data_IF_812619240556
#
_entry.id   IF_812619240556
#
_cell.length_a   1.000
_cell.length_b   1.000
_cell.length_c   1.000
_cell.angle_alpha   90.00
_cell.angle_beta   90.00
_cell.angle_gamma   90.00
#
_symmetry.space_group_name_H-M   'P 1'
#
loop_
_entity.id
_entity.type
_entity.pdbx_description
1 polymer ?
#
# COMPACT_ATOMS: atom_id res chain seq x y z
N UNK A 1 -6.60 -3.11 5.17
CA UNK A 1 -7.19 -2.31 4.81
C UNK A 1 -8.75 -1.70 4.90
N UNK A 2 -8.54 -0.49 4.99
CA UNK A 2 -10.45 -0.18 5.24
C UNK A 2 -11.27 -0.19 3.92
N UNK A 3 -10.22 -0.41 3.34
CA UNK A 3 -11.20 -0.53 1.49
C UNK A 3 -10.57 -1.69 0.97
N UNK A 4 -12.13 -2.26 1.10
CA UNK A 4 -11.72 -4.28 1.01
C UNK A 4 -10.71 -4.35 -1.21
N UNK A 5 -9.66 -4.64 -0.97
CA UNK A 5 -8.95 -5.56 -1.62
C UNK A 5 -9.61 -5.99 -2.93
N UNK A 6 -10.97 -6.92 -2.69
CA UNK A 6 -11.68 -7.68 -3.59
C UNK A 6 -12.48 -6.84 -4.42
N UNK A 7 -12.43 -5.14 -3.92
CA UNK A 7 -13.75 -4.34 -4.13
C UNK A 7 -12.94 -3.35 -5.61
N UNK A 8 -11.75 -3.78 -5.46
CA UNK A 8 -10.55 -3.12 -6.74
C UNK A 8 -10.28 -3.77 -7.50
N UNK A 9 -10.79 -5.10 -7.52
CA UNK A 9 -10.84 -6.35 -8.78
C UNK A 9 -11.76 -5.91 -9.78
N UNK A 10 -12.84 -4.89 -9.56
CA UNK A 10 -13.24 -3.89 -10.66
C UNK A 10 -12.65 -2.73 -11.55
N UNK A 11 -11.67 -2.49 -10.53
CA UNK A 11 -10.89 -0.94 -11.82
C UNK A 11 -10.67 -1.30 -12.65
N UNK A 12 -10.33 -0.74 -13.99
CA UNK A 12 -10.24 -1.17 -15.07
C UNK A 12 -9.57 -1.41 -15.78
N UNK A 13 -7.89 -1.52 -14.86
CA UNK A 13 -7.06 -1.98 -15.22
C UNK A 13 -6.70 -3.44 -14.34
N UNK A 14 -6.56 -5.13 -14.92
CA UNK A 14 -6.11 -5.95 -14.12
C UNK A 14 -5.09 -5.63 -13.20
N UNK A 15 -4.51 -6.03 -11.73
CA UNK A 15 -3.74 -5.92 -11.14
C UNK A 15 -3.07 -7.33 -11.57
N UNK A 16 -2.06 -6.95 -12.00
CA UNK A 16 -1.18 -8.70 -12.40
C UNK A 16 0.12 -8.57 -11.46
N UNK A 17 0.94 -7.74 -10.33
CA UNK A 17 1.86 -7.56 -9.34
C UNK A 17 1.44 -6.30 -8.68
N UNK A 18 1.96 -6.79 -6.91
CA UNK A 18 1.67 -6.02 -6.62
C UNK A 18 3.01 -5.80 -5.32
N UNK A 19 3.24 -4.25 -5.26
CA UNK A 19 4.43 -4.34 -4.49
C UNK A 19 3.77 -3.73 -3.22
N UNK A 20 3.87 -4.40 -1.69
CA UNK A 20 3.24 -4.51 -0.60
C UNK A 20 4.63 -4.52 0.12
N UNK A 21 4.16 -2.71 0.89
CA UNK A 21 5.68 -2.19 1.83
C UNK A 21 4.34 -1.97 3.26
N UNK A 22 5.29 -2.69 4.43
CA UNK A 22 4.43 -3.25 5.42
C UNK A 22 4.16 -4.28 5.73
N UNK A 23 5.25 -5.18 5.31
CA UNK A 23 4.33 -6.72 5.56
C UNK A 23 3.83 -7.13 6.81
N UNK A 24 4.14 -6.39 7.69
CA UNK A 24 3.81 -6.95 8.98
C UNK A 24 3.58 -8.49 9.23
N UNK A 25 2.62 -8.91 9.32
CA UNK A 25 1.70 -10.68 9.61
C UNK A 25 1.66 -11.21 8.36
N UNK A 26 1.93 -10.52 6.98
CA UNK A 26 1.36 -10.63 5.52
C UNK A 26 -0.92 -10.95 5.89
N UNK A 27 -1.31 -9.77 6.51
CA UNK A 27 -2.89 -10.03 6.63
C UNK A 27 -3.42 -10.06 5.49
N UNK A 28 -3.07 -9.51 4.57
CA UNK A 28 -3.91 -8.72 3.46
C UNK A 28 -3.47 -9.84 2.42
N UNK A 29 -2.85 -11.03 2.58
CA UNK A 29 -2.32 -12.54 1.71
C UNK A 29 -3.45 -13.03 0.94
N UNK A 30 -4.34 -13.21 2.40
CA UNK A 30 -5.54 -14.32 1.83
C UNK A 30 -6.47 -13.37 0.69
N UNK A 31 -6.85 -11.97 1.31
CA UNK A 31 -7.50 -11.32 0.00
C UNK A 31 -6.49 -11.39 -1.62
N UNK A 32 -5.51 -11.04 -1.75
CA UNK A 32 -4.34 -11.03 -3.20
C UNK A 32 -4.85 -12.42 -3.01
N UNK A 33 -4.95 -13.78 -2.63
CA UNK A 33 -4.83 -15.36 -3.45
C UNK A 33 -6.24 -15.07 -3.80
N UNK A 34 -7.36 -14.45 -3.07
CA UNK A 34 -8.47 -14.95 -3.67
C UNK A 34 -8.63 -13.67 -4.77
N UNK A 35 -8.26 -12.73 -4.64
CA UNK A 35 -7.85 -11.83 -6.60
C UNK A 35 -7.03 -12.39 -6.96
N UNK A 36 -6.65 -13.93 -7.33
CA UNK A 36 -5.93 -14.37 -7.80
C UNK A 36 -4.59 -13.87 -8.58
N UNK A 37 -4.62 -12.90 -7.13
CA UNK A 37 -2.75 -12.15 -7.33
C UNK A 37 -1.79 -13.30 -7.13
N UNK A 38 -0.75 -13.95 -7.60
CA UNK A 38 0.28 -14.45 -7.33
C UNK A 38 1.34 -13.81 -7.26
N UNK A 39 1.83 -13.05 -7.78
CA UNK A 39 3.15 -12.10 -8.36
C UNK A 39 3.03 -11.05 -6.83
N UNK A 40 3.83 -10.89 -5.54
CA UNK A 40 3.88 -10.01 -4.94
C UNK A 40 5.24 -10.45 -4.15
N UNK A 41 5.85 -8.68 -4.25
CA UNK A 41 6.76 -8.29 -3.48
C UNK A 41 6.37 -7.56 -1.94
N UNK A 42 6.96 -8.16 -1.05
CA UNK A 42 6.51 -7.86 0.48
C UNK A 42 7.90 -7.09 0.91
N UNK A 43 7.65 -5.61 1.53
CA UNK A 43 8.62 -5.28 1.66
C UNK A 43 9.10 -5.02 3.55
N UNK A 44 9.44 -5.66 4.38
CA UNK A 44 9.41 -5.48 6.40
C UNK A 44 10.59 -4.94 6.31
N UNK A 45 10.45 -3.83 7.16
CA UNK A 45 11.72 -3.19 8.14
C UNK A 45 12.10 -4.48 9.76
N UNK A 46 10.99 -4.62 9.99
CA UNK A 46 11.26 -5.65 11.39
C UNK A 46 11.87 -6.97 10.87
N UNK A 47 13.45 -6.59 10.97
CA UNK A 47 13.62 -8.32 10.92
C UNK A 47 12.97 -9.23 12.37
N UNK A 48 12.50 -8.93 13.14
CA UNK A 48 11.98 -9.94 14.05
C UNK A 48 10.78 -10.69 13.55
N UNK A 49 10.42 -10.10 11.89
CA UNK A 49 8.98 -10.41 11.38
C UNK A 49 9.73 -11.47 10.48
N UNK A 50 11.06 -11.47 9.60
CA UNK A 50 11.02 -11.99 8.89
C UNK A 50 11.20 -13.09 8.53
N UNK A 51 11.71 -14.17 9.71
CA UNK A 51 11.46 -15.85 9.95
C UNK A 51 10.10 -16.05 9.71
N UNK A 52 9.16 -15.24 10.27
CA UNK A 52 7.71 -15.64 9.92
C UNK A 52 7.00 -15.40 8.64
N UNK A 53 7.27 -14.30 7.95
CA UNK A 53 6.92 -13.99 6.32
C UNK A 53 7.99 -15.05 5.60
N UNK A 54 8.94 -15.56 5.81
CA UNK A 54 9.64 -15.89 4.83
C UNK A 54 9.23 -18.09 5.04
N UNK A 55 9.12 -18.36 6.25
CA UNK A 55 8.43 -19.93 5.90
C UNK A 55 6.96 -19.57 5.76
N UNK A 56 5.93 -18.45 5.81
CA UNK A 56 4.73 -18.62 5.19
C UNK A 56 4.77 -18.52 3.56
N UNK A 57 5.95 -17.51 2.84
CA UNK A 57 6.12 -17.17 1.70
C UNK A 57 7.01 -18.57 0.73
N UNK A 58 7.14 -19.51 1.65
CA UNK A 58 8.12 -20.75 1.04
C UNK A 58 6.94 -21.57 0.21
N UNK A 59 5.74 -21.89 0.27
CA UNK A 59 4.65 -22.22 -0.56
C UNK A 59 4.53 -21.56 -1.96
N UNK A 60 5.10 -19.97 -2.29
CA UNK A 60 4.68 -19.43 -2.54
C UNK A 60 5.84 -19.24 -4.20
N UNK A 61 6.55 -19.51 -5.37
CA UNK A 61 7.72 -19.40 -5.80
C UNK A 61 7.22 -17.63 -6.41
N UNK A 62 6.14 -17.23 -6.76
CA UNK A 62 6.20 -15.68 -7.04
C UNK A 62 5.93 -14.79 -5.75
N UNK A 63 6.95 -14.91 -4.73
CA UNK A 63 6.12 -14.04 -3.47
C UNK A 63 7.25 -13.61 -3.06
N UNK A 64 8.02 -12.88 -2.74
CA UNK A 64 9.32 -12.43 -2.30
C UNK A 64 9.67 -11.91 -1.14
N UNK A 65 10.52 -11.97 -0.05
CA UNK A 65 10.50 -11.10 0.62
C UNK A 65 11.86 -9.88 0.65
N UNK A 66 11.66 -8.87 0.53
CA UNK A 66 12.49 -7.61 0.07
C UNK A 66 12.80 -7.41 2.16
N UNK A 67 13.93 -7.09 2.58
CA UNK A 67 14.16 -6.91 4.06
C UNK A 67 15.05 -5.88 4.44
N UNK A 68 13.83 -4.65 4.61
CA UNK A 68 14.83 -3.03 4.45
C UNK A 68 13.19 -2.23 4.63
N UNK A 69 13.52 -1.28 5.29
CA UNK A 69 12.37 0.29 5.47
C UNK A 69 12.51 0.45 3.92
N UNK A 70 11.48 0.48 3.37
CA UNK A 70 11.48 1.80 2.48
C UNK A 70 11.56 3.24 2.44
N UNK A 71 12.28 3.59 1.76
CA UNK A 71 12.64 5.06 2.04
C UNK A 71 13.21 5.70 0.76
N UNK A 72 13.56 7.44 0.86
CA UNK A 72 14.55 8.20 -0.08
C UNK A 72 15.62 7.69 -0.65
N UNK A 73 16.46 7.35 0.58
CA UNK A 73 17.74 7.07 0.28
C UNK A 73 18.44 5.49 1.19
N UNK A 74 19.81 5.60 0.98
CA UNK A 74 19.95 4.36 1.89
C UNK A 74 20.62 5.14 3.37
N UNK A 75 20.21 4.68 4.46
CA UNK A 75 20.50 5.45 5.59
C UNK A 75 20.19 4.60 6.94
N UNK A 76 20.56 4.45 7.69
CA UNK A 76 20.39 3.91 8.88
C UNK A 76 19.48 4.79 9.68
N UNK A 77 18.42 3.97 10.39
CA UNK A 77 17.76 4.51 11.46
C UNK A 77 16.95 3.19 12.38
N UNK A 78 16.39 4.60 13.35
CA UNK A 78 15.88 3.46 14.48
C UNK A 78 13.88 3.49 14.13
N UNK A 79 14.29 2.04 14.37
CA UNK A 79 12.42 1.83 14.03
C UNK A 79 11.93 1.45 15.55
N UNK A 80 11.19 1.99 16.07
CA UNK A 80 10.62 2.21 17.08
C UNK A 80 9.39 1.15 17.18
N UNK A 81 9.57 0.23 18.01
CA UNK A 81 9.16 -0.88 18.16
C UNK A 81 7.76 -0.92 19.22
N UNK A 82 6.25 -1.04 18.52
CA UNK A 82 5.31 -0.72 19.28
C UNK A 82 4.78 -2.23 20.16
N UNK A 83 4.00 -2.00 20.92
CA UNK A 83 3.57 -3.62 21.94
C UNK A 83 2.77 -3.94 20.89
N UNK A 84 2.04 -3.65 20.27
CA UNK A 84 0.71 -4.37 19.20
C UNK A 84 2.04 -4.63 17.72
N UNK A 85 2.77 -4.63 17.68
CA UNK A 85 3.71 -4.76 16.44
C UNK A 85 3.25 -3.97 15.43
N UNK A 86 1.76 -3.33 15.23
CA UNK A 86 1.21 -2.55 13.90
C UNK A 86 1.72 -1.35 14.00
N UNK A 87 1.71 -0.52 15.40
CA UNK A 87 2.23 0.88 15.28
C UNK A 87 3.64 1.15 15.45
N UNK A 88 4.25 0.08 14.71
CA UNK A 88 5.58 0.36 14.40
C UNK A 88 6.10 1.07 13.60
N UNK A 89 7.04 2.36 13.67
CA UNK A 89 7.30 3.67 13.17
C UNK A 89 8.55 4.07 12.85
N UNK A 90 9.08 4.13 12.01
CA UNK A 90 10.40 5.49 12.02
C UNK A 90 10.26 6.59 12.71
N UNK A 91 9.21 7.15 13.09
CA UNK A 91 8.51 8.52 13.01
C UNK A 91 7.88 7.77 14.96
N UNK A 92 8.58 9.28 15.74
CA UNK A 92 8.22 8.78 16.58
C UNK A 92 6.47 8.78 16.99
N UNK A 93 5.22 8.68 17.86
CA UNK A 93 4.33 9.03 18.34
C UNK A 93 3.97 10.70 18.38
N UNK A 94 2.86 11.34 17.28
CA UNK A 94 2.12 12.43 17.66
C UNK A 94 0.82 11.81 18.30
N UNK A 95 -0.48 12.41 17.84
CA UNK A 95 -1.57 12.31 18.23
C UNK A 95 -1.62 10.69 18.33
N UNK A 96 -1.18 9.89 17.76
CA UNK A 96 -1.01 8.59 18.18
C UNK A 96 -1.55 8.04 19.72
N UNK A 97 -0.36 9.05 20.09
CA UNK A 97 -0.58 7.71 21.94
C UNK A 97 -2.16 8.63 22.09
N UNK A 98 -2.42 9.39 21.79
CA UNK A 98 -3.74 10.17 22.64
C UNK A 98 -4.92 9.39 22.11
N UNK A 99 -4.78 8.85 20.84
CA UNK A 99 -6.14 8.00 20.51
C UNK A 99 -6.10 6.69 20.66
N UNK A 100 -4.64 6.14 20.77
CA UNK A 100 -4.47 4.85 21.71
C UNK A 100 -3.61 5.02 22.95
N UNK A 101 -3.92 4.70 24.04
CA UNK A 101 -3.17 5.33 24.58
C UNK A 101 -2.26 3.92 25.67
N UNK A 102 -2.83 3.30 24.86
CA UNK A 102 -2.69 1.48 25.41
C UNK A 102 -1.37 1.22 24.94
N UNK A 103 -0.94 2.32 23.66
CA UNK A 103 0.38 1.61 22.89
C UNK A 103 1.07 2.17 22.98
N UNK A 104 2.17 1.16 23.07
CA UNK A 104 3.30 2.36 23.30
C UNK A 104 4.73 1.61 22.50
N UNK A 105 5.78 2.71 22.31
CA UNK A 105 7.33 2.07 21.97
C UNK A 105 7.98 1.28 23.45
N UNK A 106 8.05 -0.38 22.94
CA UNK A 106 8.36 -0.75 23.76
C UNK A 106 10.34 -0.92 23.75
N UNK A 107 10.83 -1.03 22.28
CA UNK A 107 12.49 -1.19 22.24
C UNK A 107 12.32 -0.41 20.82
N UNK A 108 13.63 -0.37 20.72
CA UNK A 108 13.88 0.47 19.23
C UNK A 108 15.54 -0.54 18.57
N UNK A 109 15.07 -0.84 17.08
CA UNK A 109 15.85 -1.31 16.79
C UNK A 109 17.13 -1.00 15.44
N UNK A 110 17.90 -0.48 15.10
CA UNK A 110 18.28 -0.36 14.03
C UNK A 110 18.05 -1.11 12.69
N UNK A 111 17.58 -0.47 11.43
CA UNK A 111 17.12 -0.74 10.41
C UNK A 111 17.45 0.51 8.98
N UNK A 112 17.73 -0.19 8.03
CA UNK A 112 18.43 0.47 7.07
C UNK A 112 17.60 0.79 6.09
N UNK A 113 17.23 2.04 5.49
CA UNK A 113 16.22 2.63 4.34
C UNK A 113 17.07 2.55 2.83
N UNK A 114 16.08 1.84 2.19
CA UNK A 114 16.62 1.78 0.14
C UNK A 114 15.53 2.36 -0.35
N UNK A 115 16.11 3.09 -1.45
CA UNK A 115 15.12 2.98 -2.31
C UNK A 115 14.25 2.15 -3.19
N UNK A 116 13.14 1.80 -3.34
CA UNK A 116 12.34 0.64 -3.40
C UNK A 116 12.85 0.11 -5.35
N UNK A 117 13.22 1.72 -5.78
CA UNK A 117 13.20 1.47 -7.58
C UNK A 117 14.97 1.14 -7.47
N UNK A 118 16.19 1.22 -6.31
CA UNK A 118 17.07 0.70 -7.01
C UNK A 118 17.11 -0.86 -5.95
N UNK A 119 16.64 -0.85 -5.13
CA UNK A 119 16.28 -2.76 -4.72
C UNK A 119 15.86 -3.43 -6.23
N UNK A 120 14.71 -2.92 -6.51
CA UNK A 120 13.84 -3.49 -7.87
C UNK A 120 14.82 -3.87 -9.01
N UNK A 121 15.81 -2.72 -9.30
CA UNK A 121 16.51 -3.05 -10.04
C UNK A 121 17.98 -4.04 -9.88
N UNK A 122 18.58 -3.70 -8.85
CA UNK A 122 19.29 -4.89 -8.04
C UNK A 122 19.13 -6.24 -8.57
N UNK A 123 17.22 -6.62 -8.43
CA UNK A 123 16.69 -7.89 -7.70
C UNK A 123 16.15 -8.16 -9.01
N UNK A 124 15.01 -7.52 -10.03
CA UNK A 124 14.34 -7.80 -11.19
C UNK A 124 14.64 -7.33 -12.54
N UNK A 125 14.58 -8.59 -13.37
CA UNK A 125 14.67 -7.58 -15.11
C UNK A 125 13.90 -7.42 -15.57
N UNK A 126 12.83 -7.59 -14.83
CA UNK A 126 11.01 -7.21 -15.35
C UNK A 126 10.28 -6.95 -13.86
N UNK A 127 10.48 -5.45 -14.13
CA UNK A 127 9.32 -5.22 -12.91
C UNK A 127 7.96 -4.34 -13.48
N UNK A 128 7.55 -4.52 -14.59
CA UNK A 128 6.40 -3.48 -15.43
C UNK A 128 5.11 -4.62 -14.63
N UNK A 129 5.67 -5.67 -14.17
CA UNK A 129 4.22 -6.38 -13.93
C UNK A 129 3.69 -5.92 -12.28
N UNK A 130 4.15 -5.03 -11.73
CA UNK A 130 4.16 -4.91 -10.08
C UNK A 130 3.52 -3.39 -11.01
N UNK A 131 2.00 -3.69 -10.36
CA UNK A 131 1.30 -2.39 -11.49
C UNK A 131 0.29 -1.67 -10.24
N UNK A 132 0.78 -2.53 -9.00
CA UNK A 132 -0.15 -1.86 -7.75
C UNK A 132 0.36 -1.81 -6.58
N UNK A 133 0.88 -1.02 -5.86
CA UNK A 133 1.82 -0.60 -4.90
C UNK A 133 0.61 -0.38 -3.31
N UNK A 134 1.16 -1.06 -2.41
CA UNK A 134 0.46 -1.00 -0.84
C UNK A 134 1.04 -0.75 -0.07
N UNK A 135 0.82 0.76 0.46
CA UNK A 135 1.82 1.21 1.19
C UNK A 135 1.05 1.47 2.99
N UNK A 136 1.80 1.02 4.00
CA UNK A 136 1.23 1.14 5.66
C UNK A 136 2.57 0.87 5.83
N UNK A 137 3.04 2.01 6.08
CA UNK A 137 4.11 1.94 6.97
C UNK A 137 4.32 3.24 8.35
N UNK A 138 3.01 3.48 8.60
CA UNK A 138 2.85 4.35 9.85
C UNK A 138 4.02 5.54 10.27
N UNK A 139 3.20 6.29 9.16
CA UNK A 139 3.66 7.99 8.79
C UNK A 139 4.67 7.72 8.41
N UNK A 140 5.51 7.31 7.72
CA UNK A 140 6.83 7.29 6.85
C UNK A 140 6.47 6.66 5.10
N UNK A 141 4.83 7.15 4.78
CA UNK A 141 4.61 7.06 3.46
C UNK A 141 5.46 7.92 2.10
N UNK A 142 5.58 8.99 2.68
CA UNK A 142 5.89 10.09 1.75
C UNK A 142 7.44 9.97 1.31
N UNK A 143 8.11 9.49 2.19
CA UNK A 143 9.20 9.39 2.07
C UNK A 143 9.92 8.10 1.24
N UNK A 144 8.86 6.87 1.91
CA UNK A 144 8.89 5.44 1.10
C UNK A 144 8.45 5.96 0.02
N UNK A 145 7.85 6.77 -1.02
CA UNK A 145 7.03 7.17 -2.61
C UNK A 145 8.14 7.69 -2.98
N UNK A 146 8.77 9.20 -2.65
CA UNK A 146 9.90 9.63 -2.77
C UNK A 146 11.23 8.65 -3.77
N UNK A 147 11.59 7.15 -2.83
CA UNK A 147 12.11 6.52 -3.19
C UNK A 147 11.93 5.53 -4.60
N UNK A 148 10.63 5.61 -5.42
CA UNK A 148 9.95 4.68 -6.09
C UNK A 148 9.53 5.48 -7.40
N UNK A 149 10.27 6.73 -7.72
CA UNK A 149 9.99 7.67 -9.16
C UNK A 149 9.67 6.78 -10.04
N UNK A 150 9.91 5.68 -10.08
CA UNK A 150 10.38 4.84 -11.68
C UNK A 150 9.10 3.91 -11.72
N UNK A 151 8.84 3.07 -10.25
CA UNK A 151 7.94 2.31 -10.26
C UNK A 151 6.72 3.02 -9.89
N UNK A 152 6.22 4.17 -9.36
CA UNK A 152 5.48 5.23 -9.82
C UNK A 152 4.53 5.63 -11.21
N UNK A 153 5.78 5.89 -12.14
CA UNK A 153 5.35 5.78 -13.80
C UNK A 153 4.74 4.40 -14.38
N UNK A 154 4.84 3.32 -13.73
CA UNK A 154 4.53 2.44 -14.11
C UNK A 154 3.13 1.50 -13.70
N UNK A 155 3.00 2.07 -12.24
CA UNK A 155 1.80 1.55 -11.20
C UNK A 155 0.81 2.01 -11.84
N UNK A 156 -0.50 1.42 -11.81
CA UNK A 156 -1.98 1.72 -12.32
C UNK A 156 -2.32 2.37 -10.90
N UNK A 157 -1.60 1.73 -9.87
CA UNK A 157 -2.52 1.85 -8.47
C UNK A 157 -2.01 2.25 -7.31
N UNK A 158 -2.16 3.16 -6.94
CA UNK A 158 -1.47 3.25 -5.32
C UNK A 158 -2.81 2.81 -3.94
N UNK A 159 -2.72 2.55 -3.47
CA UNK A 159 -3.63 1.93 -1.97
C UNK A 159 -2.29 2.41 -0.89
N UNK A 160 -2.81 3.30 0.19
CA UNK A 160 -2.15 3.88 0.74
C UNK A 160 -2.68 4.47 2.11
N UNK A 161 -2.13 4.28 3.13
CA UNK A 161 -2.12 4.77 4.43
C UNK A 161 -2.16 6.19 4.20
N UNK A 162 -3.04 7.09 4.82
CA UNK A 162 -3.13 8.54 4.99
C UNK A 162 -3.46 9.34 5.96
N UNK A 163 -2.48 10.04 6.40
CA UNK A 163 -2.84 10.99 8.20
C UNK A 163 -3.39 12.16 7.66
N UNK A 164 -4.82 12.95 8.44
CA UNK A 164 -5.24 13.97 8.44
C UNK A 164 -4.91 14.89 9.80
N UNK A 165 -4.01 14.73 10.08
CA UNK A 165 -3.30 15.31 11.32
C UNK A 165 -2.06 14.51 11.61
N UNK A 166 -1.21 15.14 12.30
CA UNK A 166 0.37 14.53 12.96
C UNK A 166 0.07 13.10 13.97
N UNK A 167 -0.24 12.32 13.53
CA UNK A 167 -0.63 10.95 14.09
C UNK A 167 1.24 10.39 14.32
N UNK A 168 1.92 10.34 13.78
CA UNK A 168 3.19 10.64 14.13
C UNK A 168 4.04 11.75 13.28
N UNK A 169 4.72 12.15 14.71
CA UNK A 169 5.54 13.04 14.23
C UNK A 169 6.31 13.48 13.32
N UNK A 170 6.25 14.68 12.18
CA UNK A 170 6.64 14.60 11.68
C UNK A 170 5.95 14.09 10.16
N UNK A 171 5.15 13.33 10.18
CA UNK A 171 4.11 12.58 9.20
C UNK A 171 3.78 13.31 7.86
N UNK A 172 4.00 12.87 7.13
CA UNK A 172 3.37 13.75 5.84
C UNK A 172 2.01 13.53 5.96
N UNK A 173 0.84 14.31 5.08
CA UNK A 173 -0.42 14.50 5.50
C UNK A 173 -1.00 14.06 4.18
N UNK A 174 -2.78 14.00 3.94
CA UNK A 174 -2.71 13.30 2.96
C UNK A 174 -2.83 14.34 1.68
N UNK A 175 -3.00 15.83 1.89
CA UNK A 175 -2.72 17.20 0.96
C UNK A 175 -1.28 16.99 0.61
N UNK A 176 -0.05 16.41 1.21
CA UNK A 176 1.19 16.04 0.76
C UNK A 176 1.46 14.91 -0.29
N UNK A 177 0.89 13.84 -0.24
CA UNK A 177 0.32 12.83 -0.59
C UNK A 177 0.12 12.75 -1.80
N UNK A 178 -1.28 13.67 -1.90
CA UNK A 178 -2.07 14.22 -3.21
C UNK A 178 -0.78 14.49 -4.58
N UNK A 179 -0.53 15.48 -3.85
CA UNK A 179 0.50 16.57 -4.57
C UNK A 179 1.60 16.20 -4.84
N UNK A 180 2.39 15.00 -3.97
CA UNK A 180 3.46 13.93 -4.71
C UNK A 180 2.86 13.01 -5.91
N UNK A 181 1.61 12.25 -5.71
CA UNK A 181 0.90 11.24 -6.87
C UNK A 181 0.83 11.81 -7.86
N UNK A 182 0.23 13.21 -7.76
CA UNK A 182 -0.48 13.94 -9.08
C UNK A 182 0.72 14.14 -10.42
N UNK A 183 1.80 14.30 -9.60
CA UNK A 183 2.94 14.69 -10.43
C UNK A 183 3.07 13.36 -11.29
N UNK A 184 3.16 11.92 -11.23
CA UNK A 184 3.17 11.04 -11.69
C UNK A 184 1.78 10.33 -12.40
N UNK A 185 0.67 11.52 -12.33
CA UNK A 185 -0.72 11.16 -12.82
C UNK A 185 -1.81 10.34 -12.15
N UNK A 186 -1.29 9.61 -11.07
CA UNK A 186 -2.02 9.34 -9.96
C UNK A 186 -2.94 10.27 -9.39
N UNK A 187 -4.08 9.62 -9.58
CA UNK A 187 -5.23 10.61 -8.64
C UNK A 187 -6.12 10.20 -7.88
N UNK A 188 -6.53 10.42 -7.01
CA UNK A 188 -7.37 10.10 -6.12
C UNK A 188 -8.41 9.82 -5.72
N UNK A 189 -8.82 8.40 -6.06
CA UNK A 189 -10.24 7.93 -6.65
C UNK A 189 -10.95 7.53 -5.26
N UNK A 190 -10.30 7.35 -4.46
CA UNK A 190 -11.45 6.62 -3.01
C UNK A 190 -10.62 7.14 -2.07
N UNK A 191 -11.39 7.68 -0.88
CA UNK A 191 -11.01 7.75 0.47
C UNK A 191 -11.69 6.98 1.47
N UNK A 192 -11.41 6.36 2.69
CA UNK A 192 -12.24 6.29 4.14
C UNK A 192 -10.66 6.81 4.93
N UNK A 193 -11.77 7.10 5.40
CA UNK A 193 -11.18 8.04 6.91
C UNK A 193 -11.97 7.40 8.01
N UNK A 194 -10.97 7.14 9.20
CA UNK A 194 -11.67 6.83 10.57
C UNK A 194 -11.24 8.04 11.76
N UNK A 195 -12.31 7.75 12.55
CA UNK A 195 -12.76 8.76 13.72
C UNK A 195 -10.79 9.31 14.10
N UNK A 196 -9.90 8.09 14.03
CA UNK A 196 -8.53 8.42 14.82
C UNK A 196 -7.04 9.32 14.12
N UNK A 197 -8.11 10.38 13.19
CA UNK A 197 -6.92 10.72 12.51
C UNK A 197 -6.30 10.43 11.38
N UNK A 198 -6.67 9.16 10.91
CA UNK A 198 -5.75 8.41 9.64
C UNK A 198 -6.60 7.78 8.61
N UNK A 199 -6.47 7.01 7.77
CA UNK A 199 -7.21 6.40 6.97
C UNK A 199 -7.54 6.10 5.79
N UNK A 200 -7.49 5.34 4.73
CA UNK A 200 -7.13 4.89 3.65
C UNK A 200 -7.26 5.37 2.33
N UNK A 201 -6.46 5.57 1.68
CA UNK A 201 -6.75 5.79 0.02
C UNK A 201 -6.36 5.32 -0.44
N UNK A 202 -6.97 5.27 -2.36
CA UNK A 202 -6.60 4.86 -3.19
C UNK A 202 -6.49 5.79 -4.54
N UNK A 203 -5.53 5.37 -5.20
CA UNK A 203 -4.87 6.34 -6.43
C UNK A 203 -5.00 5.19 -7.78
N UNK A 204 -5.49 6.07 -8.60
CA UNK A 204 -5.08 5.46 -10.19
C UNK A 204 -4.72 6.24 -11.29
N UNK A 205 -4.04 5.69 -11.60
CA UNK A 205 -3.67 6.48 -13.42
C UNK A 205 -4.49 5.54 -14.28
N UNK A 206 -4.85 6.64 -14.92
CA UNK A 206 -6.07 6.73 -16.42
C UNK A 206 -6.94 6.03 -15.92
N UNK A 207 -8.07 6.46 -17.15
CA UNK A 207 -9.38 6.27 -17.07
C UNK A 207 -10.50 6.60 -15.47
N UNK A 208 -9.78 7.69 -14.93
CA UNK A 208 -10.34 8.37 -13.46
C UNK A 208 -11.44 8.57 -13.27
N UNK A 209 -12.59 8.82 -14.36
CA UNK A 209 -13.82 8.99 -14.33
C UNK A 209 -14.47 7.57 -14.03
N UNK A 210 -14.48 6.41 -14.96
CA UNK A 210 -14.52 4.88 -14.53
C UNK A 210 -14.32 4.77 -13.16
N UNK A 211 -13.47 4.89 -12.62
CA UNK A 211 -12.81 5.06 -11.43
C UNK A 211 -13.31 5.36 -10.30
N UNK A 212 -13.81 6.75 -10.78
CA UNK A 212 -14.50 7.75 -9.11
C UNK A 212 -15.87 7.08 -9.22
N UNK A 213 -16.56 6.91 -11.15
CA UNK A 213 -17.92 6.51 -11.28
C UNK A 213 -17.98 5.02 -10.38
N UNK A 214 -17.20 4.47 -10.56
CA UNK A 214 -17.45 3.05 -9.82
C UNK A 214 -17.71 2.90 -8.09
N UNK A 215 -16.44 4.10 -7.63
CA UNK A 215 -16.43 4.12 -6.08
C UNK A 215 -17.58 4.73 -5.69
N UNK A 216 -18.34 5.78 -6.50
CA UNK A 216 -19.50 6.63 -6.25
C UNK A 216 -20.75 5.75 -6.19
N UNK A 217 -20.93 4.44 -7.22
CA UNK A 217 -21.75 3.68 -6.95
C UNK A 217 -21.20 2.01 -6.33
N UNK A 218 -20.29 1.57 -5.88
CA UNK A 218 -19.87 0.80 -5.45
C UNK A 218 -21.08 0.41 -3.76
N UNK A 219 -21.82 0.78 -3.42
CA UNK A 219 -22.86 0.88 -2.65
C UNK A 219 -23.74 0.09 -2.93
N UNK A 220 -24.53 0.70 -3.91
CA UNK A 220 -25.48 0.33 -4.43
C UNK A 220 -25.22 -0.70 -5.19
N UNK A 221 -24.19 -1.29 -6.09
CA UNK A 221 -23.63 -2.68 -6.32
C UNK A 221 -23.53 -3.68 -5.84
N UNK A 222 -23.12 -3.16 -4.58
CA UNK A 222 -23.02 -4.14 -3.20
C UNK A 222 -24.68 -4.65 -2.76
N UNK A 223 -25.30 -3.93 -2.95
CA UNK A 223 -26.68 -3.85 -2.38
C UNK A 223 -27.50 -5.05 -3.30
N UNK A 224 -27.36 -4.64 -4.84
CA UNK A 224 -28.06 -5.33 -5.85
C UNK A 224 -27.46 -6.73 -6.06
N UNK A 225 -26.49 -7.23 -5.65
CA UNK A 225 -25.60 -8.48 -5.98
C UNK A 225 -25.61 -8.56 -7.65
N UNK A 226 -25.13 -7.50 -7.83
CA UNK A 226 -24.87 -7.82 -9.75
C UNK A 226 -24.32 -8.68 -9.78
N UNK A 227 -24.18 -9.88 -10.90
CA UNK A 227 -23.24 -10.88 -11.38
C UNK A 227 -22.46 -10.21 -11.86
N UNK A 228 -20.98 -10.89 -11.56
CA UNK A 228 -19.66 -10.42 -11.81
C UNK A 228 -19.26 -10.67 -13.32
N UNK A 229 -20.31 -11.45 -13.94
CA UNK A 229 -19.89 -11.45 -15.30
C UNK A 229 -20.35 -10.42 -16.45
N UNK A 230 -21.62 -10.15 -15.78
CA UNK A 230 -22.49 -8.49 -16.63
C UNK A 230 -20.77 -7.66 -16.46
N UNK A 231 -20.50 -6.97 -15.15
CA UNK A 231 -20.14 -6.11 -15.31
C UNK A 231 -19.08 -6.45 -15.89
N UNK A 232 -17.79 -7.58 -16.52
CA UNK A 232 -16.61 -7.57 -17.08
C UNK A 232 -17.37 -7.19 -18.98
N UNK A 233 -18.33 -7.72 -19.19
CA UNK A 233 -19.22 -7.52 -20.32
C UNK A 233 -19.26 -6.09 -20.34
N UNK A 234 -19.82 -5.15 -19.68
CA UNK A 234 -19.78 -3.56 -19.38
C UNK A 234 -18.39 -2.84 -20.06
N UNK A 235 -17.52 -3.56 -18.87
CA UNK A 235 -16.25 -2.30 -19.10
C UNK A 235 -15.30 -2.75 -20.53
N UNK A 236 -15.05 -4.22 -20.94
CA UNK A 236 -14.64 -4.83 -21.94
C UNK A 236 -15.40 -4.59 -23.46
N UNK A 237 -16.46 -3.56 -22.96
CA UNK A 237 -17.21 -2.93 -24.49
C UNK A 237 -16.83 -1.72 -24.63
N UNK A 238 -16.51 -0.87 -23.51
CA UNK A 238 -16.39 0.71 -23.13
C UNK A 238 -14.54 0.64 -23.04
N UNK A 239 -13.94 -0.13 -22.90
CA UNK A 239 -12.41 -0.09 -23.10
C UNK A 239 -11.82 0.04 -24.34
N UNK A 240 -12.79 -0.86 -25.34
CA UNK A 240 -12.11 -1.42 -26.86
C UNK A 240 -12.47 0.19 -27.79
N UNK A 241 -13.05 0.63 -27.48
CA UNK A 241 -12.95 1.81 -28.58
C UNK A 241 -12.49 2.69 -27.51
#
# INVERSE_FOLDING_TARGET
MLINFNDLFFLPNKVNGIIHIGAHKLEELPDYLKGNVREVIWIEANPDKYNFIEEKLKRFDNMILGKFAAGQKNEVHMLNLSNNGQSSSLLEFGTHKMRYPDIDYISKIQVETKPLDNWLDDNFKNKDQYNFINLDIQGYELEALKGMPNQLKIADYVYIEVNFEEVYRGCSQLKDIDKFLLKFGLLRVGLRKTDKGWGDAIYAKNNIFIAKLYYLFLPIIRVIKFPYTMYRFFIRRFIRR
#
